data_IF_442167193495
#
_entry.id   IF_442167193495
#
_cell.length_a   1.000
_cell.length_b   1.000
_cell.length_c   1.000
_cell.angle_alpha   90.00
_cell.angle_beta   90.00
_cell.angle_gamma   90.00
#
_symmetry.space_group_name_H-M   'P 1'
#
loop_
_entity.id
_entity.type
_entity.pdbx_description
1 polymer ?
#
# COMPACT_ATOMS: atom_id res chain seq x y z
N UNK A 1 -3.74 -1.63 9.63
CA UNK A 1 -4.83 -0.40 9.59
C UNK A 1 -4.75 0.18 11.06
N UNK A 2 -4.47 0.83 11.66
CA UNK A 2 -4.64 1.88 12.69
C UNK A 2 -5.63 2.86 13.02
N UNK A 3 -5.94 3.27 11.51
CA UNK A 3 -7.04 4.05 11.68
C UNK A 3 -8.55 4.11 11.57
N UNK A 4 -9.70 5.04 12.06
CA UNK A 4 -10.70 5.06 12.05
C UNK A 4 -11.16 5.07 10.91
N UNK A 5 -12.15 4.15 10.01
CA UNK A 5 -12.71 3.66 8.81
C UNK A 5 -13.62 3.85 9.48
N UNK A 6 -14.56 5.19 8.42
CA UNK A 6 -15.73 5.36 8.70
C UNK A 6 -17.16 4.17 7.33
N UNK A 7 -18.08 4.07 8.18
CA UNK A 7 -18.93 3.57 7.39
C UNK A 7 -19.19 3.98 5.76
N UNK A 8 -19.04 3.10 5.04
CA UNK A 8 -18.68 3.02 3.41
C UNK A 8 -17.90 4.09 3.09
N UNK A 9 -16.68 3.78 3.88
CA UNK A 9 -15.12 4.08 3.14
C UNK A 9 -14.62 3.39 2.95
N UNK A 10 -14.67 1.74 2.43
CA UNK A 10 -14.24 1.04 2.09
C UNK A 10 -15.26 -0.51 2.02
N UNK A 11 -14.72 -1.13 0.83
CA UNK A 11 -15.78 -2.61 0.74
C UNK A 11 -15.25 -3.07 1.71
N UNK A 12 -15.90 -4.59 2.05
CA UNK A 12 -15.35 -5.51 2.78
C UNK A 12 -14.17 -6.47 1.78
N UNK A 13 -14.62 -6.20 0.40
CA UNK A 13 -13.68 -6.90 -0.48
C UNK A 13 -12.12 -6.36 -0.54
N UNK A 14 -11.90 -4.57 -0.42
CA UNK A 14 -11.30 -4.13 -0.16
C UNK A 14 -9.91 -4.51 0.70
N UNK A 15 -10.69 -4.10 2.29
CA UNK A 15 -10.36 -4.34 3.40
C UNK A 15 -9.45 -5.48 3.45
N UNK A 16 -10.28 -6.20 2.62
CA UNK A 16 -9.57 -8.36 3.06
C UNK A 16 -8.24 -8.40 2.37
N UNK A 17 -8.30 -7.65 1.33
CA UNK A 17 -7.51 -7.42 -0.04
C UNK A 17 -5.90 -6.90 0.50
N UNK A 18 -6.30 -6.07 1.07
CA UNK A 18 -5.33 -4.60 1.14
C UNK A 18 -4.32 -5.50 2.71
N UNK A 19 -5.09 -6.25 3.33
CA UNK A 19 -4.58 -7.16 4.61
C UNK A 19 -4.33 -8.10 4.18
N UNK A 20 -4.38 -8.98 3.02
CA UNK A 20 -3.56 -9.88 2.38
C UNK A 20 -2.38 -9.29 2.05
N UNK A 21 -2.75 -8.55 1.04
CA UNK A 21 -1.11 -8.10 0.49
C UNK A 21 -0.31 -7.18 1.24
N UNK A 22 -0.50 -6.18 2.34
CA UNK A 22 0.19 -5.88 3.65
C UNK A 22 0.52 -7.70 4.59
N UNK A 23 0.21 -8.12 4.14
CA UNK A 23 0.49 -9.65 5.14
C UNK A 23 1.41 -10.55 4.11
N UNK A 24 1.63 -10.30 2.64
CA UNK A 24 2.23 -10.86 2.02
C UNK A 24 3.57 -10.57 2.06
N UNK A 25 3.51 -8.78 2.20
CA UNK A 25 4.87 -7.95 1.96
C UNK A 25 5.18 -8.14 3.25
N UNK A 26 4.78 -7.86 4.57
CA UNK A 26 5.59 -8.31 5.74
C UNK A 26 6.32 -9.76 6.04
N UNK A 27 5.43 -10.83 5.17
CA UNK A 27 6.10 -11.46 5.04
C UNK A 27 7.65 -12.13 3.88
N UNK A 28 7.42 -11.43 3.00
CA UNK A 28 8.25 -11.27 2.33
C UNK A 28 9.59 -10.18 2.74
N UNK A 29 9.47 -9.27 3.37
CA UNK A 29 10.55 -8.28 3.45
C UNK A 29 10.83 -8.85 5.30
N UNK A 30 10.07 -9.47 5.70
CA UNK A 30 10.36 -9.49 7.25
C UNK A 30 9.92 -8.33 8.32
N UNK A 31 9.22 -7.45 7.92
CA UNK A 31 9.08 -6.45 8.56
C UNK A 31 7.40 -5.72 8.86
N UNK A 32 7.03 -5.38 9.80
CA UNK A 32 5.78 -5.14 10.21
C UNK A 32 5.52 -3.69 9.75
N UNK A 33 4.53 -3.54 8.66
CA UNK A 33 3.65 -2.61 8.68
C UNK A 33 2.36 -2.56 8.48
N UNK A 34 1.45 -1.50 8.73
CA UNK A 34 0.19 -1.25 9.47
C UNK A 34 -0.52 -1.77 8.18
N UNK A 35 0.29 -0.95 6.83
CA UNK A 35 -0.89 -1.06 5.45
C UNK A 35 -0.10 -0.44 4.16
N UNK A 36 0.37 -1.42 3.39
CA UNK A 36 1.53 -1.14 2.03
C UNK A 36 0.64 -0.99 0.99
N UNK A 37 -0.34 -1.09 1.00
CA UNK A 37 -1.48 -0.59 -0.12
C UNK A 37 -1.95 1.14 -0.07
N UNK A 38 -1.43 1.64 0.84
CA UNK A 38 -1.58 3.37 0.87
C UNK A 38 -1.26 4.15 0.42
N UNK A 39 -2.28 4.82 -0.67
CA UNK A 39 -1.83 5.74 -1.36
C UNK A 39 -1.24 6.89 -1.11
N UNK A 40 -0.79 6.69 0.43
CA UNK A 40 -0.30 8.05 0.84
C UNK A 40 1.02 8.05 1.36
N UNK A 41 2.30 8.85 0.64
CA UNK A 41 3.42 8.52 1.26
C UNK A 41 4.40 9.42 1.39
N UNK A 42 5.07 10.30 2.19
CA UNK A 42 5.80 11.09 2.86
C UNK A 42 7.27 10.54 2.65
N UNK A 43 7.79 11.35 2.13
CA UNK A 43 9.46 11.24 1.95
C UNK A 43 10.11 12.25 2.58
N UNK A 44 11.41 12.22 3.12
CA UNK A 44 12.21 12.73 2.72
C UNK A 44 13.63 12.92 1.55
N UNK A 45 14.16 14.21 1.57
CA UNK A 45 14.77 14.25 0.52
C UNK A 45 16.04 13.45 0.36
N UNK A 46 16.68 13.02 1.46
CA UNK A 46 17.58 11.74 1.96
C UNK A 46 16.84 10.56 0.79
N UNK A 47 15.99 10.62 1.74
CA UNK A 47 14.91 8.92 1.77
C UNK A 47 14.66 8.83 0.11
N UNK A 48 14.17 9.39 -0.60
CA UNK A 48 13.31 9.27 -1.66
C UNK A 48 14.68 9.31 -2.89
N UNK A 49 16.28 9.97 -2.27
CA UNK A 49 17.12 9.90 -2.99
C UNK A 49 17.79 8.49 -3.08
N UNK A 50 17.46 7.53 -2.12
CA UNK A 50 17.99 6.16 -1.54
C UNK A 50 17.20 5.39 -2.11
N UNK A 51 15.82 5.42 -2.78
CA UNK A 51 15.28 4.22 -2.87
C UNK A 51 15.65 4.25 -4.60
N UNK A 52 15.64 2.77 -4.20
CA UNK A 52 16.08 2.11 -6.31
C UNK A 52 14.53 1.33 -6.59
N UNK A 53 13.53 1.97 -7.18
CA UNK A 53 12.32 2.32 -7.71
C UNK A 53 13.06 2.00 -9.72
N UNK A 54 12.17 0.52 -9.54
CA UNK A 54 12.40 -0.06 -11.30
C UNK A 54 10.14 0.05 -11.76
N UNK A 55 9.50 -0.29 -10.62
CA UNK A 55 8.03 -0.51 -10.99
C UNK A 55 7.32 1.04 -11.87
N UNK A 56 6.50 0.41 -12.90
CA UNK A 56 5.72 1.68 -13.28
C UNK A 56 4.41 1.47 -12.71
N UNK A 57 3.68 0.67 -11.76
CA UNK A 57 2.15 0.50 -11.68
C UNK A 57 2.02 0.19 -10.27
N UNK A 58 1.13 -0.25 -9.89
CA UNK A 58 0.59 -1.08 -8.40
C UNK A 58 1.61 -1.99 -7.84
N UNK A 59 2.93 -2.51 -8.41
CA UNK A 59 3.97 -2.56 -7.61
C UNK A 59 4.65 -1.95 -6.82
N UNK A 60 4.53 -0.25 -7.14
CA UNK A 60 5.31 0.70 -6.52
C UNK A 60 5.56 0.47 -5.32
N UNK A 61 4.08 0.40 -4.83
CA UNK A 61 4.04 0.34 -3.53
C UNK A 61 4.74 -0.67 -2.45
N UNK A 62 5.10 -1.61 -3.22
CA UNK A 62 5.91 -3.16 -2.54
C UNK A 62 7.16 -2.64 -2.30
N UNK A 63 7.70 -2.37 -4.01
CA UNK A 63 9.11 -1.70 -4.25
C UNK A 63 9.66 -0.58 -3.24
N UNK A 64 8.52 0.27 -3.28
CA UNK A 64 9.17 1.59 -2.51
C UNK A 64 9.10 0.74 -0.53
N UNK A 65 8.32 -0.04 -0.70
CA UNK A 65 8.34 -0.36 0.83
C UNK A 65 9.92 -1.45 1.07
N UNK A 66 9.65 -2.79 -0.19
CA UNK A 66 10.69 -3.40 0.01
C UNK A 66 12.15 -2.68 -0.19
N UNK A 67 12.35 -1.24 -0.88
CA UNK A 67 13.62 -0.44 -1.17
C UNK A 67 14.13 0.24 0.21
N UNK A 68 13.09 0.79 1.12
CA UNK A 68 13.37 1.12 2.35
C UNK A 68 13.62 0.20 3.12
N UNK A 69 13.12 -1.41 3.34
CA UNK A 69 13.99 -2.49 4.31
C UNK A 69 14.96 -2.55 3.78
N UNK A 70 15.48 -2.84 2.51
CA UNK A 70 16.89 -3.09 1.57
C UNK A 70 18.00 -2.40 1.97
N UNK A 71 17.60 -1.29 2.11
CA UNK A 71 18.76 0.18 2.26
C UNK A 71 18.34 0.67 3.69
N UNK A 72 17.82 0.05 4.25
CA UNK A 72 17.68 0.48 6.21
C UNK A 72 17.35 1.81 6.21
N UNK A 73 16.41 2.44 5.14
CA UNK A 73 15.54 3.43 5.35
C UNK A 73 14.74 3.58 6.70
N UNK A 74 15.12 4.60 7.62
CA UNK A 74 13.61 4.19 8.57
C UNK A 74 12.32 4.94 8.12
N UNK A 75 11.18 4.12 8.18
CA UNK A 75 9.91 4.41 7.76
C UNK A 75 9.15 4.61 8.72
N UNK A 76 7.59 4.65 9.34
CA UNK A 76 6.88 4.59 10.05
C UNK A 76 5.48 5.27 9.71
N UNK A 77 4.52 4.66 10.25
CA UNK A 77 3.36 5.17 10.26
C UNK A 77 2.73 6.06 10.71
N UNK A 78 1.35 6.89 10.36
CA UNK A 78 1.21 7.65 10.71
C UNK A 78 -0.71 7.43 10.76
N UNK A 79 -1.52 7.26 11.84
CA UNK A 79 -2.70 6.56 11.15
C UNK A 79 -3.59 8.00 10.58
N UNK A 80 -4.18 7.07 9.58
CA UNK A 80 -5.33 7.88 9.07
C UNK A 80 -6.41 7.81 8.82
N UNK A 81 -7.65 9.09 8.81
CA UNK A 81 -8.74 8.23 8.95
C UNK A 81 -9.34 7.94 7.22
N UNK A 82 -10.00 7.09 7.17
CA UNK A 82 -10.54 6.61 6.05
C UNK A 82 -11.83 7.25 6.12
N UNK A 83 -12.72 8.60 5.23
CA UNK A 83 -13.95 8.93 4.83
C UNK A 83 -14.62 8.05 3.69
N UNK A 84 -16.03 8.17 3.39
CA UNK A 84 -16.76 7.90 2.39
C UNK A 84 -16.12 8.86 0.90
N UNK A 85 -15.43 8.11 -0.47
CA UNK A 85 -15.03 8.42 -1.37
C UNK A 85 -16.58 9.25 -1.64
N UNK A 86 -15.67 10.88 -2.01
CA UNK A 86 -16.65 11.80 -2.85
C UNK A 86 -16.27 11.63 -4.69
N UNK A 87 -17.08 10.41 -5.02
CA UNK A 87 -17.40 10.35 -6.38
C UNK A 87 -16.65 8.52 -6.89
N UNK A 88 -16.93 8.27 -8.00
CA UNK A 88 -16.92 7.11 -8.65
C UNK A 88 -15.63 6.24 -8.39
N UNK A 89 -15.13 4.80 -8.06
CA UNK A 89 -14.34 4.38 -7.96
C UNK A 89 -13.70 3.94 -8.85
N UNK A 90 -12.49 4.30 -9.15
CA UNK A 90 -11.76 4.05 -10.38
C UNK A 90 -11.44 2.58 -10.76
N UNK A 91 -11.01 1.73 -9.66
CA UNK A 91 -11.04 0.66 -9.48
C UNK A 91 -12.34 -0.14 -9.50
N UNK A 92 -13.36 -0.44 -10.42
CA UNK A 92 -14.24 -1.09 -10.46
C UNK A 92 -14.74 -2.20 -10.66
N UNK A 93 -14.11 -2.87 -11.29
CA UNK A 93 -13.90 -4.55 -11.70
C UNK A 93 -12.94 -5.67 -11.33
N UNK A 94 -13.08 -6.70 -10.95
CA UNK A 94 -12.77 -8.27 -10.69
C UNK A 94 -12.02 -8.01 -11.57
N UNK A 95 -11.81 -7.43 -12.71
CA UNK A 95 -10.86 -7.71 -14.10
C UNK A 95 -9.65 -6.99 -13.88
N UNK A 96 -10.01 -5.88 -12.95
CA UNK A 96 -8.35 -5.14 -12.60
C UNK A 96 -7.56 -6.23 -11.52
N UNK A 97 -8.70 -6.65 -10.46
CA UNK A 97 -7.56 -7.00 -9.56
C UNK A 97 -6.76 -8.59 -10.17
N UNK A 98 -7.97 -9.17 -11.31
CA UNK A 98 -6.98 -10.46 -12.09
C UNK A 98 -5.49 -9.65 -12.66
N UNK A 99 -5.63 -8.76 -12.88
CA UNK A 99 -4.47 -7.98 -13.90
C UNK A 99 -3.60 -7.42 -12.75
N UNK A 100 -3.62 -7.35 -11.63
CA UNK A 100 -2.95 -6.79 -10.62
C UNK A 100 -2.02 -8.17 -9.91
N UNK A 101 -3.16 -9.33 -9.90
CA UNK A 101 -2.41 -10.81 -9.72
C UNK A 101 -1.51 -10.80 -10.85
N UNK A 102 -1.60 -11.07 -11.67
CA UNK A 102 -0.58 -11.35 -12.81
C UNK A 102 0.55 -10.34 -13.14
N UNK A 103 0.76 -9.57 -12.50
CA UNK A 103 1.91 -8.68 -12.55
C UNK A 103 2.92 -8.74 -11.02
N UNK A 104 2.63 -9.20 -9.77
CA UNK A 104 3.17 -9.61 -8.88
C UNK A 104 3.46 -11.47 -9.21
#
# INVERSE_FOLDING_TARGET
MNGRIEPDAMTRLNFVGNHLLTWFATALFGTTTADVCSGYWAFSSDAISRLQLNSQSFEIEAEMFASMVHQDVAFGFVPISYGPRLGEAKLGSTADGWRILRKL
#
